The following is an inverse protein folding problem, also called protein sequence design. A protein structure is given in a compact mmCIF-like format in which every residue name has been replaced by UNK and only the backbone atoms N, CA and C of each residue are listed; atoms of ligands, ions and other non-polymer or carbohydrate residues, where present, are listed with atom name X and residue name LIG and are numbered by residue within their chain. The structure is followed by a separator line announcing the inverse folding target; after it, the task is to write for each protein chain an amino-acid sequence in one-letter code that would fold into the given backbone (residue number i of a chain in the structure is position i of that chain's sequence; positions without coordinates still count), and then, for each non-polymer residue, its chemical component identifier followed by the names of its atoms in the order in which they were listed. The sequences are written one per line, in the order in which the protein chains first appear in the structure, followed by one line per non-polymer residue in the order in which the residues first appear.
data_IF_256952799290
#
_entry.id   IF_256952799290
#
_cell.length_a   1.000
_cell.length_b   1.000
_cell.length_c   1.000
_cell.angle_alpha   90.00
_cell.angle_beta   90.00
_cell.angle_gamma   90.00
#
_symmetry.space_group_name_H-M   'P 1'
#
loop_
_entity.id
_entity.type
_entity.pdbx_description
1 polymer ?
#
# COMPACT_ATOMS: atom_id res chain seq x y z
N UNK A 1 9.67 -18.97 -3.13
CA UNK A 1 8.89 -18.59 -1.53
C UNK A 1 7.36 -18.67 -2.29
N UNK A 2 6.43 -18.54 -2.99
CA UNK A 2 5.42 -18.80 -2.86
C UNK A 2 4.85 -20.27 -3.46
N UNK A 3 5.53 -21.02 -4.20
CA UNK A 3 5.88 -22.33 -4.74
C UNK A 3 6.34 -23.38 -3.76
N UNK A 4 6.51 -22.45 -1.98
CA UNK A 4 7.10 -23.61 -0.92
C UNK A 4 5.91 -24.28 -0.37
N UNK A 5 5.81 -25.18 -0.27
CA UNK A 5 4.08 -26.14 0.15
C UNK A 5 4.18 -25.95 1.19
N UNK A 6 4.94 -26.03 2.38
CA UNK A 6 4.43 -25.20 4.07
C UNK A 6 3.90 -23.81 3.75
N UNK A 7 4.45 -22.89 3.11
CA UNK A 7 4.22 -21.66 2.86
C UNK A 7 3.13 -21.31 2.53
N UNK A 8 2.82 -22.17 1.47
CA UNK A 8 1.19 -21.77 0.92
C UNK A 8 0.08 -22.45 1.81
N UNK A 9 0.67 -23.65 2.47
CA UNK A 9 -0.10 -24.24 3.14
C UNK A 9 -0.75 -23.00 5.06
N UNK A 10 0.35 -22.71 5.25
CA UNK A 10 0.40 -22.00 5.88
C UNK A 10 -0.69 -20.24 5.65
N UNK A 11 -0.31 -19.80 4.80
CA UNK A 11 -1.27 -18.51 4.29
C UNK A 11 -2.75 -19.00 3.58
N UNK A 12 -2.60 -19.88 3.48
CA UNK A 12 -4.25 -20.53 3.20
C UNK A 12 -4.90 -20.51 4.62
N UNK A 13 -4.00 -21.52 5.86
CA UNK A 13 -4.66 -21.05 7.38
C UNK A 13 -4.87 -19.75 7.76
N UNK A 14 -3.90 -18.99 7.61
CA UNK A 14 -3.96 -17.80 7.90
C UNK A 14 -5.00 -16.70 7.16
N UNK A 15 -5.39 -17.03 5.69
CA UNK A 15 -6.42 -15.95 5.37
C UNK A 15 -7.93 -16.66 5.98
N UNK A 16 -8.19 -17.85 6.24
CA UNK A 16 -8.70 -18.09 6.81
C UNK A 16 -9.16 -17.78 8.12
N UNK A 17 -8.47 -17.92 8.99
CA UNK A 17 -8.14 -17.78 10.88
C UNK A 17 -8.41 -16.11 10.82
N UNK A 18 -7.54 -15.18 10.04
CA UNK A 18 -6.69 -14.12 10.21
C UNK A 18 -8.57 -13.17 10.38
N UNK A 19 -8.74 -13.25 9.37
CA UNK A 19 -10.63 -13.12 9.11
C UNK A 19 -11.20 -12.46 10.39
N UNK A 20 -11.43 -13.67 11.40
CA UNK A 20 -11.57 -13.79 12.90
C UNK A 20 -11.63 -12.79 13.51
N UNK A 21 -10.02 -11.71 13.71
CA UNK A 21 -9.02 -11.34 13.66
C UNK A 21 -9.33 -9.63 13.79
N UNK A 22 -10.19 -9.31 12.87
CA UNK A 22 -9.94 -8.07 12.75
C UNK A 22 -8.42 -7.64 11.87
N UNK A 23 -7.93 -8.62 10.65
CA UNK A 23 -6.42 -8.71 10.63
C UNK A 23 -6.86 -8.65 9.25
N UNK A 24 -6.02 -7.60 8.52
CA UNK A 24 -5.80 -7.39 6.99
C UNK A 24 -4.76 -8.41 6.06
N UNK A 25 -4.39 -8.76 5.71
CA UNK A 25 -3.85 -9.97 4.56
C UNK A 25 -3.76 -9.26 2.96
N UNK A 26 -2.36 -8.28 2.84
CA UNK A 26 -2.33 -7.55 1.55
C UNK A 26 -1.16 -8.37 1.09
N UNK A 27 -1.63 -8.50 -0.25
CA UNK A 27 -0.89 -9.50 -1.19
C UNK A 27 -0.09 -8.45 -2.15
N UNK A 28 1.10 -8.40 -2.15
CA UNK A 28 1.63 -7.96 -3.27
C UNK A 28 2.36 -8.03 -4.22
N UNK A 29 2.55 -8.59 -5.23
CA UNK A 29 3.28 -9.62 -6.45
C UNK A 29 3.28 -8.45 -7.55
N UNK A 30 4.72 -8.87 -8.56
CA UNK A 30 4.86 -7.83 -9.58
C UNK A 30 4.51 -8.35 -10.73
N UNK A 31 3.71 -9.84 -10.74
CA UNK A 31 2.56 -10.30 -11.81
C UNK A 31 2.26 -11.03 -11.59
N UNK A 32 0.40 -11.32 -12.00
CA UNK A 32 0.06 -12.18 -11.97
C UNK A 32 -0.12 -13.27 -12.20
N UNK A 33 1.14 -13.83 -13.33
CA UNK A 33 1.49 -14.93 -13.63
C UNK A 33 1.96 -15.15 -12.80
N UNK A 34 2.98 -14.93 -11.89
CA UNK A 34 3.41 -15.74 -11.04
C UNK A 34 2.44 -16.48 -9.50
N UNK A 35 1.29 -15.91 -9.78
CA UNK A 35 0.27 -16.53 -8.62
C UNK A 35 -0.69 -17.48 -9.28
N UNK A 36 -0.29 -17.50 -11.19
CA UNK A 36 -1.45 -18.25 -11.32
C UNK A 36 -1.26 -19.63 -11.62
N UNK A 37 0.32 -19.66 -12.06
CA UNK A 37 1.03 -21.10 -11.58
C UNK A 37 1.18 -21.69 -10.12
N UNK A 38 1.02 -21.00 -9.20
CA UNK A 38 1.00 -21.22 -8.10
C UNK A 38 -0.04 -21.95 -7.01
N UNK A 39 -0.32 -22.99 -6.29
CA UNK A 39 -1.11 -23.63 -5.79
C UNK A 39 -1.73 -22.81 -4.23
N UNK A 40 -1.50 -21.34 -4.63
CA UNK A 40 -2.30 -20.56 -3.59
C UNK A 40 -3.68 -19.70 -4.63
N UNK A 41 -3.21 -19.51 -5.79
CA UNK A 41 -4.06 -19.36 -6.76
C UNK A 41 -5.48 -18.99 -5.96
N UNK A 42 -6.36 -20.15 -5.88
CA UNK A 42 -7.65 -20.49 -5.53
C UNK A 42 -8.25 -19.70 -4.48
N UNK A 43 -7.17 -19.66 -3.78
CA UNK A 43 -7.47 -19.25 -2.11
C UNK A 43 -7.15 -18.05 -2.32
N UNK A 44 -6.16 -17.29 -2.99
CA UNK A 44 -6.02 -15.48 -3.36
C UNK A 44 -7.41 -15.44 -4.06
N UNK A 45 -7.87 -15.76 -4.96
CA UNK A 45 -9.26 -15.19 -5.63
C UNK A 45 -10.05 -15.53 -4.79
N UNK A 46 -10.28 -16.22 -4.30
CA UNK A 46 -11.28 -16.21 -2.98
C UNK A 46 -11.09 -15.48 -1.85
N UNK A 47 -9.99 -15.22 -1.19
CA UNK A 47 -10.20 -14.52 -0.22
C UNK A 47 -10.05 -12.94 -0.42
N UNK A 48 -9.32 -12.57 -1.65
CA UNK A 48 -8.92 -11.10 -2.01
C UNK A 48 -10.39 -10.53 -2.53
N UNK A 49 -11.04 -10.08 -1.81
CA UNK A 49 -12.23 -9.30 -2.02
C UNK A 49 -12.14 -8.12 -2.51
N UNK A 50 -11.04 -7.05 -2.17
CA UNK A 50 -10.30 -5.63 -2.73
C UNK A 50 -8.94 -5.85 -3.41
N UNK A 51 -8.96 -5.55 -4.67
CA UNK A 51 -8.01 -5.68 -5.55
C UNK A 51 -7.53 -4.49 -5.75
N UNK A 52 -6.33 -3.85 -5.94
CA UNK A 52 -5.74 -2.90 -6.37
C UNK A 52 -4.44 -2.98 -7.96
N UNK A 53 -4.66 -3.54 -8.67
CA UNK A 53 -4.37 -3.23 -9.98
C UNK A 53 -3.49 -2.24 -10.71
N UNK A 54 -2.13 -2.17 -11.12
CA UNK A 54 -1.32 -0.94 -11.46
C UNK A 54 -1.21 -0.99 -13.21
N UNK A 55 -0.98 -0.15 -13.71
CA UNK A 55 -1.37 0.01 -15.04
C UNK A 55 -0.42 -1.33 -15.70
N UNK A 56 -0.66 -1.99 -16.45
CA UNK A 56 -0.06 -2.77 -17.53
C UNK A 56 -0.28 -2.81 -18.93
N UNK A 57 0.42 -2.32 -19.88
CA UNK A 57 0.01 -1.94 -21.36
C UNK A 57 0.13 -3.50 -21.55
N UNK A 58 0.75 -4.46 -21.19
CA UNK A 58 0.73 -6.48 -21.87
C UNK A 58 -0.55 -6.81 -21.58
N UNK A 59 -1.55 -5.78 -20.48
CA UNK A 59 -2.88 -6.95 -19.81
C UNK A 59 -3.58 -7.12 -21.13
N UNK A 60 -3.28 -6.56 -22.12
CA UNK A 60 -3.88 -6.79 -23.55
C UNK A 60 -3.38 -7.80 -24.71
N UNK A 61 -2.22 -8.33 -24.39
CA UNK A 61 -1.25 -9.31 -25.21
C UNK A 61 -2.50 -10.75 -24.70
N UNK A 62 -2.91 -11.39 -25.76
CA UNK A 62 -3.60 -13.07 -25.38
C UNK A 62 -3.39 -13.60 -24.16
N UNK A 63 -2.04 -14.04 -24.14
CA UNK A 63 -1.57 -14.72 -22.75
C UNK A 63 -1.69 -14.27 -21.45
N UNK A 64 -1.36 -13.41 -21.40
CA UNK A 64 -1.99 -11.91 -19.88
C UNK A 64 -2.99 -11.53 -19.56
N UNK A 65 -4.09 -11.42 -20.86
CA UNK A 65 -5.41 -11.51 -20.92
C UNK A 65 -6.19 -12.79 -20.28
N UNK A 66 -5.71 -13.74 -20.51
CA UNK A 66 -6.28 -14.79 -19.99
C UNK A 66 -5.58 -15.28 -18.35
N UNK A 67 -4.84 -14.59 -18.30
CA UNK A 67 -4.41 -14.26 -16.48
C UNK A 67 -5.75 -14.03 -16.07
N UNK A 68 -5.77 -12.18 -16.68
CA UNK A 68 -6.59 -10.92 -15.77
C UNK A 68 -8.18 -11.93 -15.91
N UNK A 69 -8.84 -12.85 -16.60
CA UNK A 69 -9.87 -13.06 -17.19
C UNK A 69 -10.13 -13.99 -15.87
N UNK A 70 -8.78 -14.72 -15.66
CA UNK A 70 -8.99 -15.82 -14.71
C UNK A 70 -9.18 -15.48 -13.05
N UNK A 71 -8.80 -14.16 -13.03
CA UNK A 71 -8.81 -13.44 -11.74
C UNK A 71 -10.01 -12.62 -11.55
N UNK A 72 -10.87 -12.59 -12.89
CA UNK A 72 -12.28 -11.96 -12.68
C UNK A 72 -12.63 -10.73 -13.16
N UNK A 73 -11.00 -10.50 -14.15
CA UNK A 73 -11.44 -9.37 -14.93
C UNK A 73 -12.35 -9.44 -16.27
N UNK A 74 -13.36 -8.71 -16.84
CA UNK A 74 -13.92 -8.58 -17.83
C UNK A 74 -13.09 -7.81 -18.97
N UNK A 75 -13.39 -7.91 -20.53
CA UNK A 75 -12.13 -7.65 -21.55
C UNK A 75 -11.77 -6.07 -21.41
N UNK A 76 -13.47 -5.17 -20.89
CA UNK A 76 -13.62 -3.67 -20.73
C UNK A 76 -12.41 -3.56 -19.56
N UNK A 77 -12.25 -4.27 -18.35
CA UNK A 77 -11.51 -3.21 -17.25
C UNK A 77 -9.92 -4.08 -17.81
N UNK A 78 -9.71 -5.10 -18.48
CA UNK A 78 -8.43 -5.20 -18.90
C UNK A 78 -7.81 -4.24 -19.72
N UNK A 79 -8.62 -4.07 -20.39
CA UNK A 79 -8.57 -2.67 -21.15
C UNK A 79 -8.47 -1.27 -20.72
N UNK A 80 -8.97 -1.03 -19.49
CA UNK A 80 -9.07 -0.05 -18.57
C UNK A 80 -7.09 -0.03 -17.94
N UNK A 81 -7.05 -1.07 -17.53
CA UNK A 81 -5.47 -1.49 -17.17
C UNK A 81 -4.75 -0.76 -17.72
N UNK A 82 -4.93 -1.65 -19.19
CA UNK A 82 -3.66 -1.84 -20.18
C UNK A 82 -3.21 0.24 -20.76
N UNK A 83 -4.45 0.84 -20.54
CA UNK A 83 -4.46 2.05 -21.31
C UNK A 83 -4.03 3.03 -19.91
N UNK A 84 -4.19 2.48 -18.77
CA UNK A 84 -4.14 3.90 -17.37
C UNK A 84 -2.32 4.44 -17.59
N UNK A 85 -2.35 5.30 -17.07
CA UNK A 85 -0.90 6.03 -16.86
C UNK A 85 -0.30 5.07 -15.63
N UNK A 86 1.14 4.86 -15.63
CA UNK A 86 2.17 4.17 -14.67
C UNK A 86 1.98 5.56 -13.71
N UNK A 87 2.73 4.90 -12.73
CA UNK A 87 2.43 6.02 -11.26
C UNK A 87 1.49 7.07 -10.95
N UNK A 88 0.01 7.01 -11.85
CA UNK A 88 -0.80 8.24 -11.32
C UNK A 88 -1.93 7.17 -11.19
N UNK A 89 -2.01 6.14 -12.37
CA UNK A 89 -3.53 5.49 -12.07
C UNK A 89 -3.52 4.21 -11.33
N UNK A 90 -4.75 3.81 -10.83
CA UNK A 90 -4.88 3.09 -10.21
C UNK A 90 -6.28 2.23 -10.19
N UNK A 91 -6.16 0.62 -10.50
CA UNK A 91 -7.55 0.24 -10.80
C UNK A 91 -7.93 -0.32 -9.53
N UNK A 92 -9.18 0.08 -8.86
CA UNK A 92 -9.49 -0.43 -7.60
C UNK A 92 -10.98 -1.36 -7.96
N UNK A 93 -10.96 -3.07 -8.07
CA UNK A 93 -11.96 -4.12 -7.51
C UNK A 93 -12.33 -4.36 -6.20
N UNK A 94 -13.61 -3.36 -6.16
CA UNK A 94 -14.35 -3.66 -4.89
C UNK A 94 -15.22 -4.70 -5.16
N UNK A 95 -15.91 -5.13 -3.73
CA UNK A 95 -17.32 -5.51 -3.91
C UNK A 95 -18.26 -4.16 -3.76
N UNK A 96 -17.79 -2.82 -3.74
CA UNK A 96 -18.38 -1.70 -3.99
C UNK A 96 -18.53 -1.39 -5.05
N UNK A 97 -17.69 -2.15 -6.51
CA UNK A 97 -17.83 -1.34 -7.63
C UNK A 97 -16.24 -1.67 -8.04
N UNK A 98 -16.08 -1.30 -9.14
CA UNK A 98 -14.41 -1.06 -9.86
C UNK A 98 -14.34 0.33 -10.24
N UNK A 99 -13.35 1.69 -10.09
CA UNK A 99 -13.11 2.13 -10.58
C UNK A 99 -11.81 2.51 -10.65
N UNK A 100 -11.33 3.11 -11.93
CA UNK A 100 -10.19 4.09 -12.27
C UNK A 100 -9.91 5.40 -11.07
N UNK A 101 -9.03 5.01 -10.03
CA UNK A 101 -8.89 6.55 -9.45
C UNK A 101 -7.35 6.75 -9.51
N UNK A 102 -6.62 7.86 -9.38
CA UNK A 102 -5.67 7.98 -8.85
C UNK A 102 -5.34 8.68 -7.57
N UNK A 103 -4.52 8.44 -7.12
CA UNK A 103 -4.14 8.96 -5.60
C UNK A 103 -3.28 10.19 -5.75
N UNK A 104 -4.67 11.26 -5.40
CA UNK A 104 -4.03 12.66 -5.00
C UNK A 104 -3.21 13.14 -4.49
N UNK A 105 -2.25 12.72 -4.27
CA UNK A 105 -1.17 12.93 -3.09
C UNK A 105 -0.43 14.08 -3.48
N UNK A 106 -0.90 14.81 -2.87
CA UNK A 106 -0.21 16.51 -2.33
C UNK A 106 0.89 16.47 -2.49
N UNK A 107 2.42 17.47 -2.89
CA UNK A 107 3.21 17.54 -3.22
C UNK A 107 3.62 16.89 -1.30
N UNK A 108 3.20 17.41 -0.29
CA UNK A 108 2.98 17.11 1.08
C UNK A 108 3.28 15.46 1.28
N UNK A 109 2.13 15.00 0.72
CA UNK A 109 1.64 13.26 0.67
C UNK A 109 3.03 13.13 0.27
N UNK A 110 3.37 13.34 -1.37
CA UNK A 110 4.46 12.54 -1.52
C UNK A 110 5.83 12.47 -1.18
N UNK A 111 6.14 13.99 -0.50
CA UNK A 111 7.50 14.57 0.25
C UNK A 111 7.54 13.33 1.77
N UNK A 112 6.22 12.57 1.99
CA UNK A 112 6.44 11.95 3.14
C UNK A 112 6.25 10.47 3.00
N UNK A 113 5.23 9.65 1.24
CA UNK A 113 4.98 8.73 1.63
C UNK A 113 5.96 7.94 0.67
N UNK A 114 6.10 8.49 -0.84
CA UNK A 114 7.24 8.73 -1.93
C UNK A 114 8.26 8.31 -1.43
N UNK A 115 9.19 7.99 -0.43
CA UNK A 115 10.33 8.18 0.22
C UNK A 115 11.06 6.73 0.15
N UNK A 116 12.16 6.39 -0.79
CA UNK A 116 12.68 5.39 -0.41
C UNK A 116 13.85 5.04 -1.40
N UNK A 117 13.85 6.06 -1.79
CA UNK A 117 15.48 5.71 -2.81
C UNK A 117 16.56 5.69 -1.49
N UNK A 118 17.84 5.02 -2.15
CA UNK A 118 18.95 5.33 -1.08
C UNK A 118 19.30 6.81 -1.00
N UNK A 119 18.99 7.96 -2.37
CA UNK A 119 19.30 9.09 -1.98
C UNK A 119 18.30 10.00 -0.94
N UNK A 120 17.19 9.48 -0.95
CA UNK A 120 16.03 9.87 0.50
C UNK A 120 16.79 9.10 1.68
N UNK A 121 17.21 8.04 1.57
CA UNK A 121 17.51 7.54 3.08
C UNK A 121 18.20 8.41 3.83
N UNK A 122 19.44 8.60 2.64
CA UNK A 122 20.97 9.22 3.06
C UNK A 122 20.71 11.00 3.73
N UNK A 123 19.49 11.36 2.41
CA UNK A 123 18.92 12.70 3.08
C UNK A 123 17.97 12.51 4.66
N UNK A 124 17.54 11.65 4.61
CA UNK A 124 16.66 11.67 5.77
C UNK A 124 17.73 11.34 7.04
N UNK A 125 18.45 10.53 7.04
CA UNK A 125 19.81 10.43 8.13
C UNK A 125 20.42 11.46 8.18
N UNK A 126 20.45 12.45 7.38
CA UNK A 126 21.57 13.47 7.50
C UNK A 126 20.47 14.69 8.08
N UNK A 127 19.16 14.77 7.68
CA UNK A 127 18.95 15.93 8.35
C UNK A 127 18.06 15.29 9.59
N UNK A 128 17.86 14.27 9.86
CA UNK A 128 17.68 14.07 11.28
C UNK A 128 19.05 14.16 12.33
N UNK A 129 19.57 13.90 11.74
CA UNK A 129 21.04 13.81 12.76
C UNK A 129 21.29 15.40 12.63
N UNK A 130 21.29 16.69 11.33
CA UNK A 130 21.14 17.78 11.95
C UNK A 130 20.45 18.70 12.98
N UNK A 131 18.73 18.09 12.90
CA UNK A 131 17.72 18.78 13.36
C UNK A 131 17.07 18.19 14.38
N UNK A 132 17.82 16.77 14.78
CA UNK A 132 16.44 15.92 15.62
C UNK A 132 15.62 15.83 15.43
N UNK A 133 14.76 14.60 15.99
CA UNK A 133 13.45 14.54 16.36
C UNK A 133 12.57 15.57 15.98
N UNK A 134 12.66 16.63 16.71
CA UNK A 134 11.52 17.63 17.11
C UNK A 134 11.38 18.59 15.55
N UNK A 135 12.36 19.29 15.30
CA UNK A 135 13.00 19.76 14.00
C UNK A 135 12.84 19.03 12.57
N UNK A 136 12.43 17.79 12.84
CA UNK A 136 12.70 16.80 11.33
C UNK A 136 11.96 17.06 10.22
N UNK A 137 10.56 17.30 10.94
CA UNK A 137 9.74 17.56 9.97
C UNK A 137 9.70 18.52 9.42
N UNK A 138 9.77 19.86 9.59
CA UNK A 138 10.09 20.53 9.29
C UNK A 138 11.41 21.01 8.45
N UNK A 139 12.12 20.51 9.00
CA UNK A 139 13.33 20.91 7.95
C UNK A 139 13.63 19.71 6.60
N UNK A 140 12.83 18.38 6.76
CA UNK A 140 12.26 17.45 5.58
C UNK A 140 11.66 18.05 4.86
N UNK A 141 9.74 18.60 5.40
CA UNK A 141 9.34 19.65 4.44
C UNK A 141 10.14 21.19 2.70
N UNK A 142 11.30 21.29 3.82
CA UNK A 142 11.87 22.56 3.50
C UNK A 142 12.85 21.60 2.68
N UNK A 143 13.66 20.71 2.49
CA UNK A 143 13.99 20.13 1.95
C UNK A 143 13.58 19.73 0.92
N UNK A 144 12.04 19.31 0.95
CA UNK A 144 11.37 18.50 -0.16
C UNK A 144 10.93 19.78 -1.29
N UNK A 145 11.29 21.17 -0.96
CA UNK A 145 10.65 22.12 -1.68
C UNK A 145 9.21 22.18 -1.05
N UNK A 146 8.80 21.56 -0.40
CA UNK A 146 7.85 22.33 0.27
C UNK A 146 7.33 22.57 1.57
N UNK A 147 8.35 23.99 1.88
CA UNK A 147 8.46 24.73 3.00
C UNK A 147 7.54 25.28 3.57
N UNK A 148 6.67 25.80 2.82
CA UNK A 148 5.19 26.35 3.09
C UNK A 148 4.77 25.49 4.07
N UNK A 149 4.67 24.14 3.87
CA UNK A 149 4.15 23.20 4.50
C UNK A 149 4.45 22.65 6.47
N UNK A 150 5.89 23.27 6.49
CA UNK A 150 6.53 23.15 7.41
C UNK A 150 5.94 24.09 8.38
N UNK A 151 5.39 25.67 8.06
CA UNK A 151 5.00 26.34 8.54
C UNK A 151 3.63 25.84 9.78
N UNK A 152 3.07 25.32 9.32
CA UNK A 152 1.73 24.54 9.81
C UNK A 152 1.90 23.17 10.67
N UNK A 153 3.28 22.72 10.80
CA UNK A 153 3.91 21.42 11.18
C UNK A 153 3.51 22.29 13.47
N UNK A 154 3.83 23.18 13.70
CA UNK A 154 3.40 23.69 14.90
C UNK A 154 1.77 23.73 15.33
N UNK A 155 1.20 23.56 14.68
CA UNK A 155 -0.08 23.62 14.74
C UNK A 155 -0.74 21.95 14.76
N UNK A 156 0.10 21.36 14.08
CA UNK A 156 -0.15 19.41 14.13
C UNK A 156 -0.04 19.02 15.47
N UNK A 157 1.22 19.37 16.10
CA UNK A 157 2.23 18.94 17.42
C UNK A 157 1.47 19.59 18.69
N UNK A 158 0.41 20.00 19.01
CA UNK A 158 0.08 20.69 19.92
C UNK A 158 -0.96 19.80 20.50
N UNK A 159 -1.12 19.86 21.85
CA UNK A 159 -1.05 18.34 22.64
C UNK A 159 -2.95 17.91 22.51
N UNK A 160 -3.44 18.74 22.37
CA UNK A 160 -4.85 19.23 22.18
C UNK A 160 -5.48 17.70 21.53
N UNK A 161 -4.70 16.70 20.25
CA UNK A 161 -5.26 15.91 19.71
C UNK A 161 -4.33 14.43 20.28
N UNK A 162 -4.05 14.81 21.25
CA UNK A 162 -3.59 13.07 22.10
C UNK A 162 -4.54 13.08 23.30
N UNK A 163 -5.46 12.02 23.09
CA UNK A 163 -6.60 11.36 24.07
C UNK A 163 -5.93 10.62 25.06
N UNK A 164 -6.19 10.91 26.08
CA UNK A 164 -5.85 10.50 27.26
C UNK A 164 -5.13 8.90 27.58
N UNK A 165 -3.81 9.12 28.52
CA UNK A 165 -4.05 7.74 28.72
C UNK A 165 -4.83 7.18 29.64
N UNK A 166 -4.52 5.70 29.73
CA UNK A 166 -5.22 4.68 30.50
C UNK A 166 -4.23 4.87 31.53
N UNK A 167 -3.95 5.15 32.40
CA UNK A 167 -3.62 5.02 33.92
C UNK A 167 -4.47 3.57 34.19
N UNK A 168 -3.38 2.70 34.24
CA UNK A 168 -3.42 1.38 35.27
C UNK A 168 -3.17 1.81 36.87
N UNK A 169 -3.81 1.27 37.13
CA UNK A 169 -3.84 1.69 38.84
C UNK A 169 -3.56 0.04 39.48
N UNK A 170 -2.48 -0.26 39.56
CA UNK A 170 -2.00 -1.48 40.77
C UNK A 170 -2.59 -1.21 41.51
N UNK A 171 -3.52 -1.90 42.06
CA UNK A 171 -4.01 -2.54 43.58
C UNK A 171 -3.45 -4.26 43.58
N UNK A 172 -2.17 -3.55 44.48
CA UNK A 172 -2.20 -5.57 45.27
C UNK A 172 -2.72 -5.04 46.46
N UNK A 173 -3.22 -5.92 47.10
CA UNK A 173 -3.15 -5.79 48.72
C UNK A 173 -1.82 -7.20 48.98
#
# INVERSE_FOLDING_TARGET
MLDDEGFAGQLREWLKTLRKKNASVIFATQSLSDIDGSAIAPAIIESCQTRLLLPNERAIEPQITAIYRRFGLNDRQIEIIARAMPKRDYYCQSRRGNRLFELGLSDVALALCAVSSKTDQAAIARIFAEHGRDGFLAAWLSHRGVGWAAELVPAITSPALTSPALTNKEKSP
#
